data_IF_008919881708
#
_entry.id   IF_008919881708
#
_cell.length_a   1.000
_cell.length_b   1.000
_cell.length_c   1.000
_cell.angle_alpha   90.00
_cell.angle_beta   90.00
_cell.angle_gamma   90.00
#
_symmetry.space_group_name_H-M   'P 1'
#
loop_
_entity.id
_entity.type
_entity.pdbx_description
1 polymer ?
#
# COMPACT_ATOMS: atom_id res chain seq x y z
N UNK A 1 27.05 56.84 -64.71
CA UNK A 1 26.52 55.40 -65.13
C UNK A 1 25.13 55.59 -63.83
N UNK A 2 23.51 54.87 -64.57
CA UNK A 2 22.81 55.04 -63.64
C UNK A 2 22.52 54.40 -62.08
N UNK A 3 21.61 55.38 -61.50
CA UNK A 3 20.69 55.00 -59.80
C UNK A 3 21.02 53.20 -60.09
N UNK A 4 19.89 52.41 -59.28
CA UNK A 4 19.61 53.50 -57.50
C UNK A 4 19.51 53.26 -56.62
N UNK A 5 19.56 53.65 -55.07
CA UNK A 5 18.51 53.79 -53.59
C UNK A 5 17.79 52.17 -53.51
N UNK A 6 18.39 51.89 -52.51
CA UNK A 6 16.88 51.08 -52.07
C UNK A 6 17.01 51.47 -50.64
N UNK A 7 15.77 51.82 -49.75
CA UNK A 7 15.21 51.79 -48.02
C UNK A 7 14.93 50.20 -48.21
N UNK A 8 14.90 49.67 -47.44
CA UNK A 8 14.64 48.61 -47.09
C UNK A 8 13.88 48.37 -45.57
N UNK A 9 13.05 49.20 -45.04
CA UNK A 9 12.19 48.94 -43.31
C UNK A 9 11.97 46.93 -43.44
N UNK A 10 12.43 46.16 -42.87
CA UNK A 10 11.42 45.26 -42.52
C UNK A 10 12.22 44.62 -41.32
N UNK A 11 11.11 45.28 -40.58
CA UNK A 11 10.66 44.01 -38.93
C UNK A 11 10.87 42.48 -39.23
N UNK A 12 11.74 42.01 -38.52
CA UNK A 12 11.61 40.72 -38.11
C UNK A 12 11.87 39.93 -36.47
N UNK A 13 11.38 39.54 -35.79
CA UNK A 13 11.43 38.51 -34.53
C UNK A 13 12.43 39.13 -33.71
N UNK A 14 11.75 39.84 -32.51
CA UNK A 14 12.12 39.52 -30.78
C UNK A 14 11.88 38.16 -30.41
N UNK A 15 12.98 37.18 -30.55
CA UNK A 15 12.92 35.98 -30.04
C UNK A 15 12.84 36.30 -28.61
N UNK A 16 11.22 36.25 -27.80
CA UNK A 16 10.97 35.99 -26.48
C UNK A 16 11.55 34.77 -26.42
N UNK A 17 12.56 34.53 -26.18
CA UNK A 17 13.25 33.95 -25.25
C UNK A 17 12.14 33.81 -23.97
N UNK A 18 10.98 32.73 -23.66
CA UNK A 18 10.66 32.24 -22.66
C UNK A 18 11.56 31.77 -21.60
N UNK A 19 11.93 31.83 -20.78
CA UNK A 19 12.74 31.10 -19.56
C UNK A 19 12.52 29.16 -19.46
N UNK A 20 12.93 28.47 -19.76
CA UNK A 20 12.81 27.14 -19.90
C UNK A 20 12.26 27.09 -18.30
N UNK A 21 11.38 26.76 -17.53
CA UNK A 21 11.03 26.71 -16.53
C UNK A 21 12.29 25.10 -16.24
N UNK A 22 13.52 25.40 -15.13
CA UNK A 22 14.02 23.92 -14.79
C UNK A 22 12.52 23.35 -13.87
N UNK A 23 12.40 22.51 -14.66
CA UNK A 23 11.78 21.45 -14.26
C UNK A 23 12.51 20.59 -13.07
N UNK A 24 12.09 20.82 -11.99
CA UNK A 24 12.86 21.12 -10.49
C UNK A 24 11.92 19.45 -10.27
N UNK A 25 12.51 18.17 -10.11
CA UNK A 25 12.40 16.73 -9.50
C UNK A 25 11.53 16.82 -7.89
N UNK A 26 10.12 17.10 -8.38
CA UNK A 26 9.09 16.65 -7.34
C UNK A 26 9.16 15.45 -6.40
N UNK A 27 9.77 15.02 -5.96
CA UNK A 27 9.95 13.58 -5.40
C UNK A 27 8.56 13.53 -4.60
N UNK A 28 7.89 14.15 -3.97
CA UNK A 28 7.26 14.29 -2.92
C UNK A 28 5.41 13.77 -3.28
N UNK A 29 5.19 14.79 -4.44
CA UNK A 29 3.63 14.33 -4.40
C UNK A 29 3.10 13.72 -6.35
N UNK A 30 3.98 12.45 -6.34
CA UNK A 30 3.85 11.48 -6.93
C UNK A 30 2.35 10.82 -7.49
N UNK A 31 1.94 11.09 -8.82
CA UNK A 31 0.41 10.61 -9.03
C UNK A 31 1.09 8.87 -9.41
N UNK A 32 -0.16 8.30 -8.94
CA UNK A 32 0.31 6.35 -9.71
C UNK A 32 -0.01 6.16 -10.85
N UNK A 33 1.04 5.88 -11.47
CA UNK A 33 0.76 5.14 -13.15
C UNK A 33 -0.83 4.14 -13.07
N UNK A 34 -1.24 3.92 -14.17
CA UNK A 34 -2.53 3.34 -14.44
C UNK A 34 -2.57 2.19 -14.09
N UNK A 35 -1.16 1.51 -14.39
CA UNK A 35 -0.64 0.22 -14.54
C UNK A 35 -0.17 -0.45 -12.60
N UNK A 36 0.57 0.48 -12.46
CA UNK A 36 0.71 -0.07 -10.93
C UNK A 36 -0.45 0.36 -10.16
N UNK A 37 -1.65 1.12 -10.39
CA UNK A 37 -2.29 1.43 -9.48
C UNK A 37 -3.27 0.24 -9.62
N UNK A 38 -3.55 -0.42 -11.18
CA UNK A 38 -4.44 -2.02 -11.18
C UNK A 38 -3.93 -3.08 -10.33
N UNK A 39 -2.55 -3.20 -10.57
CA UNK A 39 -2.09 -4.31 -10.10
C UNK A 39 -1.68 -4.24 -8.75
N UNK A 40 -1.62 -3.06 -7.75
CA UNK A 40 -2.26 -2.82 -6.38
C UNK A 40 -3.35 -3.48 -6.03
N UNK A 41 -4.43 -2.98 -6.71
CA UNK A 41 -5.54 -3.39 -6.39
C UNK A 41 -5.72 -4.88 -6.70
N UNK A 42 -5.28 -5.61 -7.59
CA UNK A 42 -5.19 -6.89 -7.79
C UNK A 42 -4.47 -7.52 -6.56
N UNK A 43 -2.89 -7.06 -6.22
CA UNK A 43 -2.44 -7.76 -4.89
C UNK A 43 -3.19 -7.31 -3.65
N UNK A 44 -3.95 -6.77 -3.69
CA UNK A 44 -4.61 -6.63 -1.98
C UNK A 44 -5.29 -7.69 -1.80
N UNK A 45 -6.30 -8.21 -2.14
CA UNK A 45 -6.70 -9.54 -2.10
C UNK A 45 -6.00 -10.50 -1.91
N UNK A 46 -4.87 -11.00 -2.91
CA UNK A 46 -3.70 -11.76 -2.54
C UNK A 46 -3.02 -11.71 -1.26
N UNK A 47 -2.57 -10.33 -0.98
CA UNK A 47 -1.96 -10.44 0.16
C UNK A 47 -3.11 -10.82 1.81
N UNK A 48 -4.14 -10.31 1.37
CA UNK A 48 -4.93 -10.60 3.04
C UNK A 48 -4.61 -11.98 2.92
N UNK A 49 -5.64 -12.83 1.42
CA UNK A 49 -5.36 -14.33 2.23
C UNK A 49 -4.14 -14.45 2.16
N UNK A 50 -2.71 -13.97 1.95
CA UNK A 50 -1.54 -14.45 2.51
C UNK A 50 -1.67 -14.23 4.15
N UNK A 51 -1.62 -12.72 4.70
CA UNK A 51 -1.72 -12.17 5.79
C UNK A 51 -2.64 -13.21 6.89
N UNK A 52 -4.01 -13.37 5.88
CA UNK A 52 -4.69 -14.33 7.23
C UNK A 52 -4.44 -15.79 7.24
N UNK A 53 -3.36 -16.46 6.27
CA UNK A 53 -3.38 -17.60 6.30
C UNK A 53 -1.43 -17.51 7.17
N UNK A 54 -1.13 -16.52 7.35
CA UNK A 54 -0.14 -16.26 8.26
C UNK A 54 -0.35 -16.14 9.48
N UNK A 55 -1.31 -15.31 9.96
CA UNK A 55 -1.90 -15.31 11.05
C UNK A 55 -2.65 -16.52 11.68
N UNK A 56 -3.11 -17.57 11.14
CA UNK A 56 -3.53 -18.75 11.59
C UNK A 56 -2.40 -19.69 12.21
N UNK A 57 -1.45 -19.62 11.25
CA UNK A 57 -0.34 -20.69 11.13
C UNK A 57 0.12 -20.27 12.44
N UNK A 58 0.79 -18.79 12.29
CA UNK A 58 1.67 -18.32 13.62
C UNK A 58 0.90 -18.42 14.76
N UNK A 59 0.06 -18.10 14.51
CA UNK A 59 -0.76 -17.65 16.28
C UNK A 59 -1.01 -19.32 16.83
N UNK A 60 -1.14 -20.31 15.53
CA UNK A 60 -1.62 -21.78 16.70
C UNK A 60 -0.23 -22.03 16.72
N UNK A 61 0.73 -21.23 16.36
CA UNK A 61 2.74 -21.97 16.96
C UNK A 61 2.93 -21.59 18.28
N UNK A 62 2.25 -20.27 18.51
CA UNK A 62 2.41 -19.74 19.95
C UNK A 62 1.43 -20.52 20.99
N UNK A 63 1.78 -20.80 22.34
CA UNK A 63 2.94 -20.44 22.96
C UNK A 63 4.00 -21.51 22.52
N UNK A 64 4.35 -22.62 21.95
CA UNK A 64 5.20 -23.84 21.81
C UNK A 64 3.74 -25.24 20.45
N UNK A 65 3.58 -24.72 19.91
CA UNK A 65 2.22 -26.34 19.36
C UNK A 65 3.77 -27.41 18.80
N UNK A 66 4.93 -26.93 17.94
CA UNK A 66 5.57 -27.71 17.42
C UNK A 66 6.65 -27.90 17.95
N UNK A 67 7.40 -26.51 18.00
CA UNK A 67 8.76 -26.50 17.96
C UNK A 67 9.67 -27.43 18.82
N UNK A 68 9.06 -27.55 20.18
CA UNK A 68 9.90 -28.58 21.13
C UNK A 68 10.18 -29.78 20.72
N UNK A 69 8.65 -30.21 20.35
CA UNK A 69 8.20 -31.50 19.68
C UNK A 69 9.05 -31.96 18.41
N UNK A 70 9.06 -31.07 17.45
CA UNK A 70 10.26 -31.42 16.33
C UNK A 70 11.47 -31.07 17.11
N UNK A 71 11.77 -30.59 18.08
CA UNK A 71 13.55 -30.65 18.19
C UNK A 71 13.99 -31.68 18.74
N UNK A 72 12.83 -32.38 20.02
CA UNK A 72 12.63 -33.54 20.36
C UNK A 72 13.33 -35.04 19.40
N UNK A 73 12.04 -34.92 18.68
CA UNK A 73 11.92 -35.92 17.86
C UNK A 73 13.01 -36.11 17.00
N UNK A 74 13.71 -35.28 16.37
CA UNK A 74 14.94 -34.76 15.81
C UNK A 74 15.99 -35.40 16.37
N UNK A 75 16.04 -35.05 17.70
CA UNK A 75 17.02 -35.60 18.81
C UNK A 75 17.18 -37.27 18.93
N UNK A 76 16.12 -37.85 19.38
CA UNK A 76 15.50 -39.09 19.46
C UNK A 76 15.22 -40.13 18.02
N UNK A 77 15.65 -39.47 17.47
CA UNK A 77 16.04 -40.39 16.03
C UNK A 77 17.37 -40.65 15.90
N UNK A 78 17.66 -42.05 15.23
CA UNK A 78 18.84 -42.70 14.96
C UNK A 78 19.54 -42.74 13.51
N UNK A 79 20.83 -41.90 13.07
CA UNK A 79 21.19 -41.18 13.57
C UNK A 79 20.94 -39.93 14.06
N UNK A 80 20.91 -39.07 15.01
CA UNK A 80 20.20 -37.65 15.57
C UNK A 80 20.67 -36.53 13.93
N UNK A 81 19.82 -35.90 14.15
CA UNK A 81 19.09 -34.99 12.97
C UNK A 81 19.39 -33.44 13.60
N UNK A 82 19.66 -32.81 14.71
CA UNK A 82 19.72 -31.53 15.30
C UNK A 82 20.07 -32.22 16.31
N UNK A 83 20.66 -31.02 17.21
CA UNK A 83 21.04 -30.57 18.65
C UNK A 83 20.13 -31.30 19.40
N UNK A 84 20.56 -31.34 20.88
CA UNK A 84 19.83 -32.35 21.91
C UNK A 84 19.21 -30.95 22.81
N UNK A 85 17.98 -31.03 23.06
CA UNK A 85 17.23 -29.95 23.76
C UNK A 85 17.71 -29.99 24.76
N UNK A 86 18.21 -31.01 25.54
CA UNK A 86 18.06 -30.58 27.10
C UNK A 86 19.84 -30.01 27.47
N UNK A 87 20.61 -29.93 26.35
CA UNK A 87 21.67 -29.02 26.18
C UNK A 87 21.53 -27.30 26.65
N UNK A 88 20.40 -26.88 27.14
CA UNK A 88 20.13 -25.41 27.98
C UNK A 88 20.06 -26.32 29.61
N UNK A 89 19.54 -26.82 29.68
CA UNK A 89 19.25 -27.57 31.38
C UNK A 89 20.40 -27.78 31.47
N UNK A 90 21.42 -28.90 30.72
CA UNK A 90 22.52 -29.07 31.28
C UNK A 90 23.30 -27.95 31.64
N UNK A 91 23.96 -27.27 30.72
CA UNK A 91 24.38 -25.51 30.90
C UNK A 91 24.08 -24.86 32.17
N UNK A 92 22.56 -25.00 32.42
CA UNK A 92 22.48 -24.54 33.51
C UNK A 92 22.84 -25.17 34.46
N UNK A 93 22.81 -26.36 34.75
CA UNK A 93 22.89 -27.26 35.92
C UNK A 93 24.41 -27.22 36.38
N UNK A 94 25.24 -27.31 35.41
CA UNK A 94 26.69 -27.19 35.38
C UNK A 94 27.31 -25.93 35.52
N UNK A 95 27.07 -24.97 35.82
CA UNK A 95 26.62 -23.80 36.01
C UNK A 95 27.77 -23.12 34.67
N UNK A 96 27.75 -23.61 33.25
CA UNK A 96 28.39 -23.07 32.10
C UNK A 96 27.87 -22.22 31.33
N UNK A 97 28.25 -21.51 30.11
CA UNK A 97 27.83 -20.43 29.89
C UNK A 97 26.36 -20.73 28.49
N UNK A 98 25.11 -20.15 28.77
CA UNK A 98 24.21 -20.61 27.85
C UNK A 98 24.59 -21.25 26.26
N UNK A 99 24.38 -22.58 25.37
CA UNK A 99 24.93 -22.22 24.09
C UNK A 99 23.99 -21.77 23.64
N UNK A 100 24.65 -21.40 22.42
CA UNK A 100 23.64 -20.76 21.35
C UNK A 100 22.75 -21.47 20.72
N UNK A 101 21.82 -21.32 21.17
CA UNK A 101 20.52 -22.33 20.33
C UNK A 101 19.89 -21.83 18.94
N UNK A 102 19.67 -22.39 17.86
CA UNK A 102 19.11 -22.11 16.67
C UNK A 102 18.29 -21.31 16.40
N UNK A 103 18.47 -20.61 15.83
CA UNK A 103 17.17 -19.31 15.92
C UNK A 103 15.51 -19.62 15.34
N UNK A 104 15.74 -21.67 14.56
CA UNK A 104 14.39 -22.28 14.31
C UNK A 104 13.88 -22.33 15.82
N UNK A 105 14.79 -22.64 17.18
CA UNK A 105 14.00 -23.48 17.77
C UNK A 105 13.91 -22.21 19.25
N UNK A 106 14.21 -20.95 18.88
CA UNK A 106 14.08 -20.50 20.02
C UNK A 106 12.30 -19.60 19.96
N UNK A 107 12.09 -19.18 21.26
CA UNK A 107 10.86 -18.32 21.70
C UNK A 107 10.74 -17.51 20.69
N UNK A 108 11.70 -16.25 20.86
CA UNK A 108 11.76 -15.21 20.02
C UNK A 108 11.56 -14.99 18.21
N UNK A 109 11.93 -16.28 18.06
CA UNK A 109 11.50 -16.54 16.38
C UNK A 109 9.80 -16.93 15.97
N UNK A 110 9.18 -17.70 17.30
CA UNK A 110 7.87 -17.46 17.39
C UNK A 110 6.97 -16.24 17.53
N UNK A 111 7.93 -15.73 18.71
CA UNK A 111 7.02 -14.38 18.65
C UNK A 111 7.39 -13.02 17.88
N UNK A 112 8.33 -13.15 17.07
CA UNK A 112 8.88 -12.36 16.06
C UNK A 112 7.97 -13.05 14.70
N UNK A 113 7.86 -14.19 14.24
CA UNK A 113 6.54 -15.14 13.67
C UNK A 113 5.27 -14.15 13.22
N UNK A 114 4.60 -14.64 14.63
CA UNK A 114 3.35 -13.89 14.90
C UNK A 114 3.45 -11.91 14.93
N UNK A 115 4.46 -11.17 15.59
CA UNK A 115 4.02 -10.05 15.73
C UNK A 115 4.57 -9.50 13.87
N UNK A 116 5.24 -10.00 13.16
CA UNK A 116 5.30 -9.44 12.13
C UNK A 116 3.76 -9.69 10.91
N UNK A 117 2.95 -10.85 11.02
CA UNK A 117 1.65 -11.29 10.81
C UNK A 117 0.47 -10.51 11.98
N UNK A 118 0.84 -9.66 12.63
CA UNK A 118 0.17 -8.60 13.07
C UNK A 118 0.20 -7.22 12.47
N UNK A 119 1.69 -7.05 12.34
CA UNK A 119 2.30 -6.11 11.46
C UNK A 119 1.30 -5.84 10.29
N UNK A 120 1.19 -6.78 9.47
CA UNK A 120 1.51 -6.67 7.76
C UNK A 120 -0.40 -6.25 7.91
N UNK A 121 -0.92 -7.45 8.95
CA UNK A 121 -2.48 -7.19 8.66
C UNK A 121 -3.16 -5.59 9.02
N UNK A 122 -1.73 -5.06 10.09
CA UNK A 122 -2.49 -3.23 10.17
C UNK A 122 -2.00 -2.52 9.04
N UNK A 123 -0.76 -2.81 8.39
CA UNK A 123 -0.42 -2.23 7.41
C UNK A 123 -1.24 -2.39 6.45
N UNK A 124 -2.22 -3.52 6.01
CA UNK A 124 -2.95 -4.07 4.94
C UNK A 124 -4.29 -2.95 4.76
N UNK A 125 -4.68 -3.23 6.26
CA UNK A 125 -5.77 -2.22 6.53
C UNK A 125 -5.73 -0.93 6.30
N UNK A 126 -4.40 -0.05 6.79
CA UNK A 126 -3.99 1.05 6.33
C UNK A 126 -3.98 1.27 4.56
N UNK A 127 -3.72 0.81 4.34
CA UNK A 127 -3.14 0.37 2.75
C UNK A 127 -4.73 0.21 1.87
N UNK A 128 -5.43 0.08 2.69
CA UNK A 128 -6.98 0.05 2.00
C UNK A 128 -7.26 1.33 2.02
N UNK A 129 -7.71 1.85 3.51
CA UNK A 129 -7.91 2.72 3.95
C UNK A 129 -7.34 4.28 2.84
N UNK A 130 -6.27 3.81 2.88
CA UNK A 130 -5.70 5.20 2.19
C UNK A 130 -5.62 5.25 0.92
N UNK A 131 -5.63 3.87 0.59
CA UNK A 131 -6.29 3.85 -0.93
C UNK A 131 -7.76 4.09 -1.48
N UNK A 132 -8.47 4.06 -0.24
CA UNK A 132 -9.74 4.30 -0.56
C UNK A 132 -10.16 6.52 -0.18
N UNK A 133 -9.53 7.05 0.37
CA UNK A 133 -8.93 8.42 0.55
C UNK A 133 -8.08 8.81 -0.83
N UNK A 134 -7.84 8.17 -1.75
CA UNK A 134 -6.73 8.43 -2.68
C UNK A 134 -4.97 9.15 -1.90
N UNK A 135 -5.24 8.94 -0.79
CA UNK A 135 -3.84 9.67 -0.27
C UNK A 135 -2.54 8.47 -0.26
N UNK A 136 -2.39 7.45 -0.56
CA UNK A 136 -1.57 6.55 -0.92
C UNK A 136 -0.11 7.16 -1.50
N UNK A 137 0.39 7.76 -0.89
CA UNK A 137 1.50 8.66 -1.43
C UNK A 137 2.92 7.14 -1.95
N UNK A 138 3.39 7.15 -2.89
CA UNK A 138 4.75 6.34 -3.63
C UNK A 138 5.72 5.92 -2.69
N UNK A 139 6.16 6.99 -2.00
CA UNK A 139 7.50 7.44 -0.88
C UNK A 139 7.36 6.19 0.05
N UNK A 140 6.45 6.79 0.51
CA UNK A 140 5.74 5.70 1.69
C UNK A 140 5.32 4.53 1.53
N UNK A 141 4.43 4.59 0.33
CA UNK A 141 4.47 3.00 0.12
C UNK A 141 6.16 1.98 0.27
N UNK A 142 6.88 2.28 -0.93
CA UNK A 142 8.28 2.02 -0.99
C UNK A 142 8.94 1.50 0.66
N UNK A 143 9.00 2.39 1.42
CA UNK A 143 9.26 2.53 2.66
C UNK A 143 8.67 0.90 3.41
N UNK A 144 7.09 1.13 3.42
CA UNK A 144 6.51 0.11 4.09
C UNK A 144 7.06 -1.36 3.33
N UNK A 145 6.65 -1.56 2.15
CA UNK A 145 7.21 -2.44 1.55
C UNK A 145 8.34 -2.99 1.44
N UNK A 146 9.86 -2.16 1.75
CA UNK A 146 10.99 -2.28 2.00
C UNK A 146 11.15 -3.23 3.26
N UNK A 147 10.63 -2.28 4.44
CA UNK A 147 10.31 -2.90 6.12
C UNK A 147 9.74 -4.38 5.92
N UNK A 148 8.48 -4.69 5.04
CA UNK A 148 7.91 -5.90 5.26
C UNK A 148 8.71 -7.23 4.17
N UNK A 149 9.33 -6.20 3.03
CA UNK A 149 10.63 -7.75 2.70
C UNK A 149 11.52 -7.81 3.56
N UNK A 150 11.86 -7.06 4.46
CA UNK A 150 13.44 -7.28 5.27
C UNK A 150 12.42 -8.45 6.25
N UNK A 151 11.75 -8.26 6.85
CA UNK A 151 10.61 -8.82 8.43
C UNK A 151 10.28 -10.08 7.63
N UNK A 152 9.71 -9.99 6.77
CA UNK A 152 9.28 -11.60 5.93
C UNK A 152 10.72 -12.24 5.35
N UNK A 153 11.80 -11.54 5.10
CA UNK A 153 13.03 -12.16 4.48
C UNK A 153 14.06 -13.35 6.30
N UNK A 154 13.76 -11.97 6.83
CA UNK A 154 14.53 -13.09 8.06
C UNK A 154 13.31 -13.95 8.49
N UNK A 155 12.12 -14.06 8.76
CA UNK A 155 10.94 -15.56 8.91
C UNK A 155 11.48 -15.91 8.17
N UNK A 156 11.61 -15.99 6.50
CA UNK A 156 11.57 -17.22 5.71
C UNK A 156 13.21 -17.94 6.14
N UNK A 157 14.09 -16.63 6.23
CA UNK A 157 15.82 -17.45 6.80
C UNK A 157 15.46 -17.98 8.26
N UNK A 158 14.62 -17.58 9.19
CA UNK A 158 14.82 -18.23 10.26
C UNK A 158 14.15 -19.60 10.21
N UNK A 159 13.18 -19.53 9.40
CA UNK A 159 12.52 -20.89 9.15
C UNK A 159 12.98 -22.25 8.72
N UNK A 160 14.21 -21.90 7.80
CA UNK A 160 15.05 -23.04 6.95
C UNK A 160 16.34 -22.97 7.53
N UNK A 161 16.18 -22.18 8.52
CA UNK A 161 17.97 -21.56 9.61
C UNK A 161 18.38 -22.89 9.55
N UNK A 162 19.75 -23.06 10.02
CA UNK A 162 21.12 -24.38 10.15
C UNK A 162 20.65 -23.80 11.39
N UNK A 163 21.21 -25.58 12.55
CA UNK A 163 21.08 -25.66 13.65
C UNK A 163 22.66 -26.06 13.79
N UNK A 164 23.58 -25.44 14.20
CA UNK A 164 24.79 -25.56 14.47
C UNK A 164 25.23 -25.67 15.98
N UNK A 165 24.47 -25.44 17.22
CA UNK A 165 24.68 -25.72 18.31
C UNK A 165 25.40 -26.83 18.81
N UNK A 166 25.49 -27.83 18.33
CA UNK A 166 26.10 -29.06 18.54
C UNK A 166 26.94 -29.03 17.46
N UNK A 167 28.88 -29.43 17.46
CA UNK A 167 29.45 -29.61 16.53
C UNK A 167 29.78 -31.07 15.75
N UNK A 168 28.79 -31.99 17.00
CA UNK A 168 28.63 -33.41 16.65
C UNK A 168 27.33 -33.77 15.37
N UNK A 169 26.21 -32.97 15.68
CA UNK A 169 25.37 -32.82 15.07
C UNK A 169 24.85 -31.91 14.06
N UNK A 170 25.74 -31.14 13.22
CA UNK A 170 25.62 -30.12 12.52
C UNK A 170 24.11 -30.10 11.30
N UNK A 171 23.26 -29.55 11.82
CA UNK A 171 22.00 -29.75 10.79
C UNK A 171 22.38 -28.34 10.19
N UNK A 172 22.31 -28.26 8.69
CA UNK A 172 22.79 -27.06 8.20
C UNK A 172 20.91 -26.49 7.69
N UNK A 173 19.82 -27.52 7.75
CA UNK A 173 18.51 -27.02 7.41
C UNK A 173 17.91 -28.00 8.46
N UNK A 174 16.58 -27.49 8.99
CA UNK A 174 15.52 -27.89 9.93
C UNK A 174 15.52 -29.26 9.25
N UNK A 175 15.33 -30.43 10.27
CA UNK A 175 15.07 -31.66 9.64
C UNK A 175 14.06 -32.29 8.74
N UNK A 176 13.01 -31.48 9.39
CA UNK A 176 11.96 -31.91 8.58
C UNK A 176 11.58 -31.15 7.20
N UNK A 177 12.09 -30.68 6.78
CA UNK A 177 12.60 -29.69 5.30
C UNK A 177 13.45 -30.58 4.52
N UNK A 178 14.16 -31.31 5.02
CA UNK A 178 14.92 -32.05 4.70
C UNK A 178 14.89 -33.72 4.18
N UNK A 179 14.18 -34.24 5.16
CA UNK A 179 14.00 -36.07 5.07
C UNK A 179 12.37 -35.51 5.31
N UNK A 180 11.43 -34.63 5.28
CA UNK A 180 10.48 -35.36 5.36
C UNK A 180 9.42 -35.33 6.85
N UNK A 181 7.92 -35.35 6.96
CA UNK A 181 7.24 -35.66 8.37
C UNK A 181 6.98 -37.26 8.36
N UNK A 182 7.43 -38.07 8.02
CA UNK A 182 7.49 -39.79 7.90
C UNK A 182 7.88 -39.95 9.01
N UNK A 183 9.13 -38.95 9.92
CA UNK A 183 9.26 -39.43 11.07
C UNK A 183 8.90 -38.90 11.91
N UNK A 184 7.64 -38.04 11.91
CA UNK A 184 6.92 -37.69 12.77
C UNK A 184 5.58 -38.52 13.19
N UNK A 185 5.90 -39.55 12.35
CA UNK A 185 4.50 -40.26 12.50
C UNK A 185 4.34 -41.36 13.24
N UNK A 186 5.15 -42.22 13.82
CA UNK A 186 5.15 -42.92 14.96
C UNK A 186 4.82 -42.10 16.32
N UNK A 187 5.41 -41.14 16.33
CA UNK A 187 5.36 -39.87 17.67
C UNK A 187 3.56 -39.01 17.51
N UNK A 188 3.14 -39.54 16.35
CA UNK A 188 1.66 -39.12 16.68
C UNK A 188 1.55 -37.58 16.26
N UNK A 189 2.69 -36.91 15.73
CA UNK A 189 2.98 -35.44 15.36
C UNK A 189 3.06 -34.88 14.02
N UNK A 190 2.31 -35.61 13.13
CA UNK A 190 2.37 -35.78 11.91
C UNK A 190 2.27 -34.43 10.94
N UNK A 191 0.46 -33.88 12.06
CA UNK A 191 0.05 -33.12 11.83
C UNK A 191 0.85 -31.58 12.01
N UNK A 192 1.53 -31.79 13.11
CA UNK A 192 2.50 -30.73 13.57
C UNK A 192 3.71 -30.38 12.81
N UNK A 193 3.90 -31.65 11.92
CA UNK A 193 5.06 -31.19 11.31
C UNK A 193 4.37 -30.36 9.81
N UNK A 194 3.55 -31.08 9.59
CA UNK A 194 2.54 -30.65 8.08
C UNK A 194 2.71 -29.15 8.65
N UNK A 195 1.99 -28.58 9.32
CA UNK A 195 1.92 -26.99 10.15
C UNK A 195 3.24 -26.51 9.79
N UNK A 196 3.99 -27.12 10.56
CA UNK A 196 5.55 -26.09 10.27
C UNK A 196 6.32 -26.10 8.91
N UNK A 197 5.83 -27.42 8.15
CA UNK A 197 6.19 -27.53 6.60
C UNK A 197 5.69 -26.06 6.02
N UNK A 198 4.82 -25.80 6.10
CA UNK A 198 3.46 -25.23 5.30
C UNK A 198 3.59 -23.38 6.26
N UNK A 199 4.31 -23.22 6.99
CA UNK A 199 5.15 -22.15 7.61
C UNK A 199 5.81 -21.61 6.24
N UNK A 200 6.55 -22.25 6.11
CA UNK A 200 8.04 -21.66 5.33
C UNK A 200 7.13 -21.23 3.71
N UNK A 201 5.91 -22.52 3.26
CA UNK A 201 5.56 -21.88 2.38
C UNK A 201 4.87 -20.40 2.40
N UNK A 202 4.23 -20.16 3.41
CA UNK A 202 3.63 -18.84 3.17
C UNK A 202 4.43 -18.02 3.59
N UNK A 203 5.74 -18.17 4.03
CA UNK A 203 6.86 -16.97 3.89
C UNK A 203 7.18 -16.73 2.85
N UNK A 204 8.04 -17.69 1.90
CA UNK A 204 8.32 -17.91 0.77
C UNK A 204 6.60 -16.49 0.04
N UNK A 205 5.59 -17.22 0.12
CA UNK A 205 4.44 -16.98 -0.68
C UNK A 205 4.41 -15.33 0.01
N UNK A 206 4.60 -14.94 1.16
CA UNK A 206 4.71 -13.02 1.47
C UNK A 206 5.23 -12.43 0.86
N UNK A 207 6.71 -13.01 1.22
CA UNK A 207 7.97 -12.54 0.32
C UNK A 207 7.82 -12.19 -1.04
N UNK A 208 7.22 -13.09 -1.66
CA UNK A 208 7.25 -13.04 -2.96
C UNK A 208 6.13 -11.89 -3.43
N UNK A 209 5.05 -11.73 -2.70
CA UNK A 209 3.73 -10.72 -2.92
C UNK A 209 4.77 -9.40 -2.47
N UNK A 210 5.08 -9.20 -0.85
CA UNK A 210 5.67 -7.77 -1.01
C UNK A 210 6.84 -7.40 -1.96
N UNK A 211 7.55 -8.19 -2.77
CA UNK A 211 8.53 -7.89 -3.52
C UNK A 211 8.19 -7.49 -5.00
N UNK A 212 6.93 -8.16 -4.96
CA UNK A 212 5.65 -7.46 -6.41
C UNK A 212 5.46 -5.93 -6.27
N UNK A 213 4.66 -5.90 -4.62
CA UNK A 213 4.32 -5.11 -4.38
C UNK A 213 5.45 -3.94 -4.27
N UNK A 214 6.76 -4.22 -3.98
CA UNK A 214 7.80 -3.13 -4.22
C UNK A 214 8.39 -2.84 -5.93
N UNK A 215 8.32 -3.73 -6.31
CA UNK A 215 8.83 -3.72 -7.60
C UNK A 215 7.37 -2.39 -8.31
N UNK A 216 6.12 -2.51 -8.06
CA UNK A 216 5.54 -1.52 -8.28
C UNK A 216 5.10 -0.47 -8.06
N UNK A 217 5.73 -0.16 -6.52
CA UNK A 217 6.14 0.92 -6.14
C UNK A 217 7.65 1.62 -6.25
N UNK A 218 8.35 0.87 -6.66
CA UNK A 218 9.52 1.47 -7.37
C UNK A 218 9.09 1.63 -9.11
N UNK A 219 8.81 1.12 -9.34
CA UNK A 219 7.84 1.41 -11.03
C UNK A 219 7.20 2.95 -10.98
N UNK A 220 6.33 3.09 -10.01
CA UNK A 220 5.62 4.19 -9.87
C UNK A 220 6.11 5.67 -9.51
N UNK A 221 7.90 5.33 -8.67
CA UNK A 221 8.94 6.29 -8.51
C UNK A 221 9.79 7.07 -9.55
N UNK A 222 9.84 6.05 -10.93
CA UNK A 222 10.98 6.36 -12.12
C UNK A 222 9.75 7.27 -12.89
N UNK A 223 11.18 8.01 -12.91
CA UNK A 223 10.26 9.10 -13.85
C UNK A 223 9.44 8.41 -15.16
N UNK A 224 7.98 9.01 -15.20
CA UNK A 224 6.93 8.64 -15.88
C UNK A 224 6.72 10.26 -16.73
N UNK A 225 6.44 10.19 -18.00
CA UNK A 225 6.30 11.77 -18.58
C UNK A 225 4.51 11.98 -18.35
N UNK A 226 4.11 10.92 -17.41
CA UNK A 226 2.13 11.07 -17.46
C UNK A 226 2.50 12.14 -15.87
N UNK A 227 3.62 12.22 -15.25
CA UNK A 227 3.42 12.95 -14.61
C UNK A 227 3.98 14.72 -15.19
N UNK A 228 4.49 15.11 -15.78
CA UNK A 228 5.42 16.14 -16.55
C UNK A 228 3.76 16.59 -16.97
N UNK A 229 2.92 15.69 -17.46
CA UNK A 229 1.61 16.41 -18.50
C UNK A 229 0.66 16.22 -17.35
N UNK A 230 0.94 16.33 -16.16
CA UNK A 230 -0.18 16.38 -15.13
C UNK A 230 0.35 17.51 -14.27
N UNK A 231 1.33 17.90 -14.38
CA UNK A 231 1.96 19.33 -13.54
C UNK A 231 1.68 20.10 -14.38
N UNK A 232 1.80 20.01 -16.24
CA UNK A 232 1.27 20.88 -16.94
C UNK A 232 -0.37 21.53 -16.97
N UNK A 233 -1.01 20.15 -16.83
CA UNK A 233 -2.30 20.57 -16.97
C UNK A 233 -3.34 21.06 -15.31
N UNK A 234 -2.32 20.68 -14.53
CA UNK A 234 -2.85 21.28 -13.16
C UNK A 234 -2.07 22.70 -13.06
N UNK A 235 -0.92 23.16 -13.71
CA UNK A 235 -0.43 24.18 -14.00
C UNK A 235 -1.13 25.03 -14.64
N UNK A 236 -2.07 24.35 -15.70
CA UNK A 236 -2.80 25.25 -16.61
C UNK A 236 -4.45 25.37 -16.07
N UNK A 237 -4.57 24.34 -15.25
CA UNK A 237 -5.69 24.67 -13.98
C UNK A 237 -5.83 25.62 -13.06
N UNK A 238 -4.64 25.64 -12.98
CA UNK A 238 -4.21 26.95 -11.37
C UNK A 238 -3.70 28.38 -12.27
N UNK A 239 -3.46 28.72 -13.26
CA UNK A 239 -3.04 30.24 -13.96
C UNK A 239 -3.99 30.15 -15.44
N UNK A 240 -5.43 30.29 -15.02
CA UNK A 240 -6.46 31.13 -15.65
C UNK A 240 -7.67 30.88 -14.91
N UNK A 241 -8.39 32.31 -15.33
CA UNK A 241 -9.50 32.89 -14.96
C UNK A 241 -10.25 31.55 -15.30
N UNK A 242 -11.39 30.87 -14.51
CA UNK A 242 -12.52 30.35 -14.67
C UNK A 242 -13.36 30.26 -16.40
N UNK A 243 -13.01 29.06 -16.85
CA UNK A 243 -13.67 29.00 -17.91
C UNK A 243 -13.40 27.60 -18.17
N UNK A 244 -14.83 26.76 -18.23
CA UNK A 244 -14.82 25.21 -18.22
C UNK A 244 -14.99 24.90 -19.77
N UNK A 245 -13.62 23.98 -20.44
CA UNK A 245 -13.69 23.30 -21.05
C UNK A 245 -14.85 22.04 -21.13
N UNK A 246 -15.71 22.36 -21.89
CA UNK A 246 -16.37 20.93 -22.51
C UNK A 246 -15.87 19.25 -21.85
N UNK A 247 -16.52 18.70 -21.63
CA UNK A 247 -17.01 17.68 -21.38
C UNK A 247 -18.31 16.96 -20.96
N UNK A 248 -18.97 16.75 -22.28
CA UNK A 248 -20.13 15.81 -22.51
C UNK A 248 -21.17 16.89 -23.52
N UNK A 249 -20.96 16.45 -24.48
CA UNK A 249 -22.01 16.11 -25.81
C UNK A 249 -23.18 14.79 -25.15
N UNK A 250 -23.98 15.87 -24.62
CA UNK A 250 -25.47 15.32 -24.59
C UNK A 250 -26.45 16.20 -25.21
N UNK A 251 -26.44 16.03 -26.30
CA UNK A 251 -27.89 15.95 -26.99
C UNK A 251 -29.14 16.93 -26.18
N UNK A 252 -28.43 18.46 -26.07
CA UNK A 252 -30.01 19.75 -26.16
C UNK A 252 -30.58 19.62 -27.39
N UNK A 253 -30.64 18.18 -28.26
CA UNK A 253 -31.94 18.31 -29.12
C UNK A 253 -32.95 18.65 -29.12
N UNK A 254 -33.50 20.04 -28.25
CA UNK A 254 -34.66 20.14 -28.85
C UNK A 254 -35.21 21.69 -28.35
N UNK A 255 -34.34 22.93 -28.16
CA UNK A 255 -34.87 24.29 -28.24
C UNK A 255 -35.70 24.88 -29.41
N UNK A 256 -36.51 24.27 -29.36
CA UNK A 256 -37.59 25.08 -30.51
C UNK A 256 -37.71 26.66 -29.40
N UNK A 257 -37.51 27.79 -30.09
CA UNK A 257 -37.75 28.50 -28.92
C UNK A 257 -38.70 29.24 -28.31
N UNK A 258 -39.71 29.09 -27.30
CA UNK A 258 -40.66 29.45 -26.52
C UNK A 258 -41.03 31.14 -26.98
N UNK A 259 -42.05 31.63 -27.33
CA UNK A 259 -42.47 32.24 -27.84
C UNK A 259 -42.80 32.85 -26.04
N UNK A 260 -42.74 34.37 -25.64
CA UNK A 260 -43.01 35.49 -24.67
C UNK A 260 -44.29 35.24 -23.75
N UNK A 261 -45.32 34.35 -24.33
CA UNK A 261 -46.61 34.20 -23.96
C UNK A 261 -46.74 33.61 -22.43
N UNK A 262 -45.50 32.41 -21.65
CA UNK A 262 -46.29 31.37 -21.14
C UNK A 262 -44.85 31.62 -19.65
N UNK A 263 -45.21 32.21 -18.90
CA UNK A 263 -44.34 31.72 -17.83
C UNK A 263 -45.51 31.65 -16.49
N UNK A 264 -44.70 29.81 -16.14
CA UNK A 264 -46.15 30.13 -15.03
C UNK A 264 -45.25 30.04 -14.14
N UNK A 265 -45.99 30.72 -13.25
CA UNK A 265 -46.26 31.08 -11.62
C UNK A 265 -46.15 30.44 -10.41
N UNK A 266 -44.96 30.17 -10.22
CA UNK A 266 -45.19 29.11 -8.97
C UNK A 266 -45.75 29.43 -7.86
N UNK A 267 -46.84 29.28 -7.02
CA UNK A 267 -47.24 29.59 -5.74
C UNK A 267 -46.77 29.65 -4.65
N UNK A 268 -46.05 30.29 -4.23
CA UNK A 268 -45.49 30.44 -2.73
C UNK A 268 -45.38 31.73 -2.39
N UNK A 269 -45.41 33.38 -2.99
CA UNK A 269 -44.83 34.38 -2.68
C UNK A 269 -46.68 35.58 -2.81
N UNK A 270 -47.63 35.35 -3.06
CA UNK A 270 -48.67 35.88 -3.42
C UNK A 270 -49.31 36.73 -2.03
N UNK A 271 -48.60 36.08 -1.12
CA UNK A 271 -49.40 36.26 0.43
C UNK A 271 -49.17 37.78 1.17
N UNK A 272 -47.83 38.15 0.27
CA UNK A 272 -47.38 39.19 0.64
C UNK A 272 -47.72 40.91 0.11
N UNK A 273 -48.18 40.25 -1.24
CA UNK A 273 -48.62 41.57 -2.41
C UNK A 273 -50.02 41.88 -2.11
N UNK A 274 -51.10 41.45 -1.39
CA UNK A 274 -52.83 41.83 -0.85
C UNK A 274 -52.27 42.52 0.45
N UNK A 275 -51.36 42.40 1.23
CA UNK A 275 -51.32 43.51 2.47
C UNK A 275 -50.60 45.09 2.14
N UNK A 276 -49.93 45.34 0.96
CA UNK A 276 -49.00 46.79 0.41
C UNK A 276 -50.28 47.82 0.41
N UNK A 277 -51.77 46.90 -0.15
CA UNK A 277 -52.42 48.06 -0.72
C UNK A 277 -53.55 48.39 -0.22
N UNK A 278 -54.26 48.24 0.86
CA UNK A 278 -54.94 48.32 1.71
C UNK A 278 -54.63 48.89 3.12
N UNK A 279 -53.96 50.30 3.22
CA UNK A 279 -53.79 51.40 4.61
C UNK A 279 -54.02 52.53 3.88
N UNK A 280 -54.83 53.23 4.05
CA UNK A 280 -55.18 54.83 4.20
C UNK A 280 -55.50 55.30 5.32
N UNK A 281 -54.40 55.27 6.14
CA UNK A 281 -54.66 56.28 7.31
C UNK A 281 -53.16 56.73 8.03
N UNK A 282 -52.68 57.69 7.30
CA UNK A 282 -51.56 58.65 8.27
C UNK A 282 -51.33 59.98 7.33
N UNK A 283 -52.01 60.20 6.39
CA UNK A 283 -51.78 62.10 5.60
C UNK A 283 -52.91 62.46 6.06
N UNK A 284 -53.78 62.41 6.42
CA UNK A 284 -54.88 63.72 6.83
C UNK A 284 -54.69 64.05 8.17
N UNK A 285 -53.57 64.55 8.74
CA UNK A 285 -53.40 65.49 9.93
C UNK A 285 -52.16 66.50 9.22
N UNK A 286 -52.53 67.30 8.06
CA UNK A 286 -52.26 68.84 7.78
C UNK A 286 -53.18 69.53 6.93
N UNK A 287 -54.40 69.44 6.89
CA UNK A 287 -55.10 70.17 6.83
C UNK A 287 -56.68 70.88 7.14
N UNK A 288 -56.50 71.00 8.68
CA UNK A 288 -57.61 72.04 9.42
C UNK A 288 -56.18 72.72 10.09
N UNK A 289 -56.13 74.22 9.98
CA UNK A 289 -57.01 75.05 9.59
C UNK A 289 -58.42 75.24 10.83
#
# INVERSE_FOLDING_TARGET
>A
MKLPIFNRSQNEHEHTDKPAKSKGYTVFFRKWPRLARKATWWLMPLELIGVVSALVIFGISQPDLYRTDMWQIGWQHDPPLNSNPAMILYAYANHRPLPKVALVWTRTFTDFNVAISVISLFFLLAKLTAFIMRCWYPIFATFINVSLVALYTVCVYGTIGPDYADPRYPAPVAWYYRIGCDIAKPYGKYKSCMIAKYSLVIGVYMVALYLCNLGCCIYAMLPNKINDISDEDEEEEGSTTSEPKERGVWEMHNMKTPSIRSMPYTPRTQAFHTLDRQLPLRSQQQRFG
#
